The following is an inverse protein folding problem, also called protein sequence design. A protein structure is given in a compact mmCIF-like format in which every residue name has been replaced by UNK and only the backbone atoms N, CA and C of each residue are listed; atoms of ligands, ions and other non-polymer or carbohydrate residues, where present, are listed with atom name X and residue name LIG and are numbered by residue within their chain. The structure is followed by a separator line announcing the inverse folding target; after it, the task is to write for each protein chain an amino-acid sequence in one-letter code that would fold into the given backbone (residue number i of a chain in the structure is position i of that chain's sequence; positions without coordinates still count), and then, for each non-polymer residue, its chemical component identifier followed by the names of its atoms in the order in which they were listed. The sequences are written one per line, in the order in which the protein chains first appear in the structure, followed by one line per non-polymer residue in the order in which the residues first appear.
data_IF_896384966075
#
_entry.id   IF_896384966075
#
_cell.length_a   1.000
_cell.length_b   1.000
_cell.length_c   1.000
_cell.angle_alpha   90.00
_cell.angle_beta   90.00
_cell.angle_gamma   90.00
#
_symmetry.space_group_name_H-M   'P 1'
#
loop_
_entity.id
_entity.type
_entity.pdbx_description
1 polymer ?
#
# COMPACT_ATOMS: atom_id res chain seq x y z
N UNK A 1 1.82 12.90 14.28
CA UNK A 1 2.02 12.74 13.16
C UNK A 1 1.87 12.44 11.96
N UNK A 2 1.20 12.73 10.85
CA UNK A 2 0.60 11.91 9.81
C UNK A 2 1.55 11.76 8.50
N UNK A 3 1.68 10.55 8.21
CA UNK A 3 2.69 10.12 7.33
C UNK A 3 2.56 10.43 5.96
N UNK A 4 1.52 11.16 5.63
CA UNK A 4 1.05 11.47 4.21
C UNK A 4 1.50 12.58 3.68
N UNK A 5 1.91 13.50 4.42
CA UNK A 5 3.31 14.49 3.60
C UNK A 5 4.63 13.70 3.26
N UNK A 6 5.00 12.76 3.85
CA UNK A 6 6.52 12.31 3.71
C UNK A 6 5.90 11.07 2.19
N UNK A 7 4.81 10.51 2.17
CA UNK A 7 4.54 9.89 1.50
C UNK A 7 4.37 10.25 -0.20
N UNK A 8 3.68 11.79 -0.01
CA UNK A 8 3.62 12.98 -1.68
C UNK A 8 5.15 13.14 -1.98
N UNK A 9 5.81 13.49 -0.77
CA UNK A 9 7.49 13.94 -0.78
C UNK A 9 7.95 12.66 -2.22
N UNK A 10 8.02 12.01 -1.22
CA UNK A 10 8.74 10.05 -2.05
C UNK A 10 8.12 10.37 -3.33
N UNK A 11 6.68 10.20 -3.29
CA UNK A 11 5.94 10.04 -4.92
C UNK A 11 6.67 10.66 -5.74
N UNK A 12 6.89 11.93 -5.49
CA UNK A 12 7.17 13.44 -6.35
C UNK A 12 8.48 13.22 -6.42
N UNK A 13 9.78 12.75 -5.34
CA UNK A 13 10.97 12.45 -5.52
C UNK A 13 11.43 11.16 -6.38
N UNK A 14 10.61 10.28 -6.14
CA UNK A 14 11.28 9.24 -6.98
C UNK A 14 10.88 8.85 -8.58
N UNK A 15 9.68 10.00 -8.78
CA UNK A 15 9.34 10.58 -10.08
C UNK A 15 10.19 10.87 -10.78
N UNK A 16 10.56 12.16 -9.94
CA UNK A 16 11.91 13.14 -10.96
C UNK A 16 12.94 12.65 -10.99
N UNK A 17 13.30 11.41 -10.22
CA UNK A 17 14.31 10.77 -10.58
C UNK A 17 14.67 9.94 -12.25
N UNK A 18 13.53 9.69 -12.65
CA UNK A 18 13.54 9.30 -14.00
C UNK A 18 13.71 10.03 -15.22
N UNK A 19 13.58 9.48 -16.10
CA UNK A 19 14.28 10.31 -17.38
C UNK A 19 12.81 10.88 -18.18
N UNK A 20 11.63 10.56 -17.89
CA UNK A 20 10.42 11.26 -17.89
C UNK A 20 9.61 12.09 -16.94
N UNK A 21 10.38 12.10 -15.64
CA UNK A 21 9.91 12.48 -14.23
C UNK A 21 8.33 12.42 -14.16
N UNK A 22 7.41 13.50 -13.90
CA UNK A 22 6.28 13.18 -13.59
C UNK A 22 4.97 13.67 -14.94
N UNK A 23 5.82 13.17 -16.28
CA UNK A 23 5.30 13.64 -17.28
C UNK A 23 3.70 12.66 -17.65
N UNK A 24 4.32 11.87 -17.45
CA UNK A 24 3.42 10.57 -17.67
C UNK A 24 1.99 10.30 -17.09
N UNK A 25 2.24 10.86 -15.77
CA UNK A 25 1.02 11.25 -14.33
C UNK A 25 -0.18 12.16 -14.40
N UNK A 26 1.18 13.65 -15.22
CA UNK A 26 0.42 15.24 -15.71
C UNK A 26 -0.72 14.31 -16.98
N UNK A 27 -0.52 13.73 -17.83
CA UNK A 27 -0.55 13.51 -18.80
C UNK A 27 -2.25 12.68 -18.63
N UNK A 28 -2.15 11.90 -17.66
CA UNK A 28 -3.55 11.01 -16.91
C UNK A 28 -4.16 11.63 -16.92
N UNK A 29 -3.12 12.96 -15.49
CA UNK A 29 -4.75 13.59 -14.85
C UNK A 29 -5.44 14.32 -15.86
N UNK A 30 -4.59 14.98 -16.53
CA UNK A 30 -5.03 16.12 -18.05
C UNK A 30 -6.08 15.59 -18.70
N UNK A 31 -5.44 13.87 -18.81
CA UNK A 31 -7.20 13.71 -19.53
C UNK A 31 -8.12 12.80 -18.75
N UNK A 32 -8.08 12.79 -17.58
CA UNK A 32 -9.34 12.36 -17.07
C UNK A 32 -9.91 14.00 -16.57
N UNK A 33 -9.26 15.15 -16.13
CA UNK A 33 -9.89 16.17 -15.94
C UNK A 33 -10.61 16.63 -17.48
N UNK A 34 -10.11 16.22 -18.51
CA UNK A 34 -10.59 16.92 -19.40
C UNK A 34 -12.00 15.82 -19.41
N UNK A 35 -11.81 14.36 -19.37
CA UNK A 35 -13.07 13.63 -19.25
C UNK A 35 -14.49 13.97 -18.48
N UNK A 36 -13.68 14.41 -17.18
CA UNK A 36 -14.54 14.74 -16.46
C UNK A 36 -15.67 16.04 -16.45
N UNK A 37 -14.62 17.56 -17.34
CA UNK A 37 -15.09 18.67 -17.83
C UNK A 37 -16.27 18.38 -18.94
N UNK A 38 -16.38 16.96 -19.73
CA UNK A 38 -17.20 17.07 -20.93
C UNK A 38 -18.40 16.34 -20.07
N UNK A 39 -18.44 15.98 -18.87
CA UNK A 39 -19.81 15.21 -18.06
C UNK A 39 -20.24 16.13 -17.56
N UNK A 40 -19.21 17.07 -17.01
CA UNK A 40 -19.99 18.10 -15.97
C UNK A 40 -19.51 19.63 -16.51
N UNK A 41 -20.72 20.08 -17.77
CA UNK A 41 -20.35 21.02 -18.13
C UNK A 41 -20.34 22.39 -17.17
N UNK A 42 -19.63 23.46 -17.18
CA UNK A 42 -19.91 24.39 -15.99
C UNK A 42 -19.82 24.23 -14.47
N UNK A 43 -19.53 22.90 -14.45
CA UNK A 43 -19.36 23.00 -12.94
C UNK A 43 -17.65 22.82 -12.90
N UNK A 44 -17.18 23.12 -11.78
CA UNK A 44 -15.53 23.33 -11.11
C UNK A 44 -15.26 21.89 -10.57
N UNK A 45 -14.58 21.39 -10.85
CA UNK A 45 -13.41 20.07 -10.18
C UNK A 45 -13.83 20.56 -8.76
N UNK A 46 -12.84 21.69 -8.25
CA UNK A 46 -12.72 22.05 -6.82
C UNK A 46 -13.60 22.61 -6.08
N UNK A 47 -14.71 22.68 -6.35
CA UNK A 47 -16.43 21.89 -5.78
C UNK A 47 -16.50 20.84 -5.87
N UNK A 48 -16.21 19.98 -6.51
CA UNK A 48 -16.97 18.14 -6.32
C UNK A 48 -15.40 17.85 -6.54
N UNK A 49 -14.65 17.88 -5.97
CA UNK A 49 -12.98 16.89 -6.30
C UNK A 49 -13.37 15.43 -5.26
N UNK A 50 -14.14 15.40 -4.86
CA UNK A 50 -14.07 13.95 -3.62
C UNK A 50 -15.05 12.88 -4.64
N UNK A 51 -15.82 13.67 -5.83
CA UNK A 51 -16.42 12.55 -6.75
C UNK A 51 -15.33 12.79 -7.72
N UNK A 52 -14.84 13.59 -8.35
CA UNK A 52 -13.85 13.48 -9.50
C UNK A 52 -12.93 12.54 -9.10
N UNK A 53 -12.29 12.45 -7.81
CA UNK A 53 -11.35 11.07 -7.20
C UNK A 53 -11.82 10.13 -7.30
N UNK A 54 -13.09 9.50 -6.54
CA UNK A 54 -13.74 8.71 -6.58
C UNK A 54 -14.19 7.63 -8.21
N UNK A 55 -14.95 8.86 -9.18
CA UNK A 55 -14.61 8.62 -10.41
C UNK A 55 -14.00 8.31 -11.38
N UNK A 56 -12.44 9.16 -11.43
CA UNK A 56 -11.71 8.67 -12.47
C UNK A 56 -10.94 7.71 -12.27
N UNK A 57 -10.98 7.41 -14.00
CA UNK A 57 -9.39 6.26 -14.06
C UNK A 57 -8.13 6.92 -13.98
N UNK A 58 -7.56 6.44 -13.17
CA UNK A 58 -6.40 6.82 -12.97
C UNK A 58 -5.37 5.93 -12.65
N UNK A 59 -4.80 4.49 -13.63
CA UNK A 59 -4.42 3.30 -13.12
C UNK A 59 -3.28 3.38 -13.09
N UNK A 60 -2.35 4.46 -13.46
CA UNK A 60 -0.92 4.90 -13.12
C UNK A 60 -0.50 5.31 -12.20
N UNK A 61 -1.39 6.94 -11.73
CA UNK A 61 -1.13 7.32 -10.51
C UNK A 61 -2.05 6.30 -9.28
N UNK A 62 -2.67 4.96 -9.56
CA UNK A 62 -2.87 4.59 -8.72
C UNK A 62 -1.69 3.19 -7.79
N UNK A 63 -1.10 3.08 -9.70
CA UNK A 63 -0.07 1.86 -9.37
C UNK A 63 1.44 2.69 -8.83
N UNK A 64 1.13 3.73 -9.03
CA UNK A 64 2.94 4.75 -8.61
C UNK A 64 2.34 4.87 -6.78
N UNK A 65 1.59 5.27 -6.57
CA UNK A 65 1.27 5.51 -5.31
C UNK A 65 1.37 4.03 -3.99
N UNK A 66 1.16 2.82 -4.82
CA UNK A 66 0.95 1.69 -4.13
C UNK A 66 2.47 1.19 -4.57
N UNK A 67 3.52 1.43 -5.61
CA UNK A 67 5.04 1.44 -5.46
C UNK A 67 5.62 1.96 -4.88
N UNK A 68 5.50 3.29 -4.70
CA UNK A 68 6.07 4.39 -3.67
C UNK A 68 6.27 4.13 -2.29
N UNK A 69 4.68 3.68 -2.10
CA UNK A 69 4.60 3.25 -0.78
C UNK A 69 5.22 1.54 -0.39
N UNK A 70 5.38 0.71 -1.40
CA UNK A 70 6.18 -0.56 -1.04
C UNK A 70 7.56 0.04 -0.87
N UNK A 71 8.40 0.75 -1.76
CA UNK A 71 9.55 0.98 -1.96
C UNK A 71 10.22 1.84 -0.94
N UNK A 72 9.15 2.50 0.12
CA UNK A 72 9.72 3.87 0.64
C UNK A 72 8.86 3.49 2.70
N UNK A 73 8.19 2.65 2.19
CA UNK A 73 7.53 1.87 3.73
C UNK A 73 8.28 0.94 4.24
N UNK A 74 8.93 1.08 5.79
CA UNK A 74 9.07 0.27 6.67
C UNK A 74 8.60 0.24 7.95
N UNK A 75 7.81 -1.09 7.71
CA UNK A 75 6.68 -1.36 8.76
C UNK A 75 7.11 -2.15 9.26
N UNK A 76 7.32 -2.03 10.95
CA UNK A 76 7.68 -3.55 11.54
C UNK A 76 6.63 -3.40 13.08
N UNK A 77 5.56 -4.89 13.02
CA UNK A 77 5.27 -5.00 13.82
C UNK A 77 5.49 -6.52 14.99
N UNK A 78 5.49 -6.27 15.76
CA UNK A 78 6.20 -7.00 17.25
C UNK A 78 4.87 -7.78 17.99
N UNK A 79 4.99 -9.34 18.04
CA UNK A 79 3.88 -9.91 18.51
C UNK A 79 4.48 -10.92 19.61
N UNK A 80 3.61 -10.68 21.00
CA UNK A 80 4.72 -11.68 21.89
C UNK A 80 3.37 -12.69 22.12
N UNK A 81 4.03 -14.21 21.85
CA UNK A 81 3.51 -15.21 22.28
C UNK A 81 2.78 -14.94 23.38
N UNK A 82 1.62 -15.40 23.34
CA UNK A 82 0.95 -15.89 24.44
C UNK A 82 0.45 -17.22 24.95
N UNK A 83 0.21 -18.26 24.47
CA UNK A 83 0.52 -19.92 24.63
C UNK A 83 1.42 -20.24 23.10
N UNK A 84 1.65 -21.32 23.44
CA UNK A 84 3.22 -22.11 22.47
C UNK A 84 2.31 -22.15 21.10
N UNK A 85 3.01 -21.86 20.17
CA UNK A 85 2.84 -22.64 18.80
C UNK A 85 3.69 -22.34 18.32
N UNK A 86 2.67 -23.40 16.80
CA UNK A 86 4.03 -24.49 16.02
C UNK A 86 3.45 -22.99 14.85
N UNK A 87 4.76 -22.34 13.94
CA UNK A 87 4.51 -21.36 12.70
C UNK A 87 5.69 -21.82 11.89
N UNK A 88 5.47 -22.13 10.33
CA UNK A 88 6.56 -22.68 9.46
C UNK A 88 7.48 -23.30 9.94
N UNK A 89 6.83 -24.45 10.65
CA UNK A 89 8.00 -25.47 11.19
C UNK A 89 8.76 -25.23 12.63
N UNK A 90 8.70 -23.74 13.16
CA UNK A 90 9.45 -23.33 13.85
C UNK A 90 7.88 -23.68 15.47
N UNK A 91 8.94 -23.59 16.65
CA UNK A 91 8.23 -23.53 17.10
C UNK A 91 8.46 -22.76 17.98
N UNK A 92 7.62 -21.92 19.00
CA UNK A 92 7.75 -20.34 19.91
C UNK A 92 7.11 -20.98 21.05
N UNK A 93 7.26 -20.71 22.00
CA UNK A 93 7.55 -20.93 23.49
C UNK A 93 6.34 -19.29 24.10
N UNK A 94 5.62 -19.64 25.18
CA UNK A 94 4.81 -18.52 25.79
C UNK A 94 6.17 -17.48 26.12
N UNK A 95 6.07 -16.08 25.54
CA UNK A 95 7.14 -14.87 26.36
C UNK A 95 7.91 -14.56 24.95
N UNK A 96 8.43 -15.30 23.91
CA UNK A 96 8.81 -15.10 22.74
C UNK A 96 8.09 -14.06 22.20
N UNK A 97 9.11 -13.29 21.22
CA UNK A 97 8.69 -12.02 20.40
C UNK A 97 8.85 -12.42 18.61
N UNK A 98 7.49 -12.22 18.33
CA UNK A 98 7.73 -12.50 16.83
C UNK A 98 7.92 -11.00 16.27
N UNK A 99 9.20 -11.08 15.23
CA UNK A 99 9.16 -9.77 14.49
C UNK A 99 8.67 -9.64 13.10
N UNK A 100 7.77 -8.81 12.64
CA UNK A 100 7.07 -9.06 11.40
C UNK A 100 7.57 -7.87 10.73
N UNK A 101 8.57 -7.44 9.60
CA UNK A 101 8.96 -6.53 8.84
C UNK A 101 8.69 -6.76 7.51
N UNK A 102 7.81 -5.43 7.09
CA UNK A 102 7.71 -5.97 5.63
C UNK A 102 8.36 -5.97 4.73
N UNK A 103 9.32 -4.65 4.88
CA UNK A 103 10.18 -4.51 3.74
C UNK A 103 10.39 -6.04 3.73
N UNK A 104 10.90 -6.69 4.21
CA UNK A 104 11.34 -8.73 3.48
C UNK A 104 10.39 -9.07 2.79
N UNK A 105 9.13 -8.60 2.57
CA UNK A 105 8.56 -9.21 1.62
C UNK A 105 8.28 -7.76 0.27
N UNK A 106 8.08 -6.20 0.80
CA UNK A 106 8.22 -5.62 0.01
C UNK A 106 9.67 -5.70 -0.94
N UNK A 107 11.22 -6.02 -0.56
CA UNK A 107 11.79 -6.15 -1.47
C UNK A 107 12.69 -7.67 -2.16
N UNK A 108 11.17 -8.76 -1.60
CA UNK A 108 11.27 -10.32 -1.79
C UNK A 108 11.94 -10.07 -3.43
N UNK A 109 12.42 -10.50 -3.97
CA UNK A 109 12.89 -10.66 -5.71
C UNK A 109 11.70 -11.73 -5.89
N UNK A 110 11.64 -12.72 -5.32
CA UNK A 110 10.39 -14.22 -5.86
C UNK A 110 8.95 -13.37 -6.17
N UNK A 111 8.80 -12.45 -4.74
CA UNK A 111 7.49 -11.78 -5.17
C UNK A 111 7.25 -10.59 -5.84
N UNK A 112 8.76 -9.79 -6.30
CA UNK A 112 8.30 -8.90 -7.06
C UNK A 112 9.68 -8.62 -7.99
N UNK A 113 9.31 -8.78 -9.10
CA UNK A 113 10.58 -8.54 -10.42
C UNK A 113 10.83 -7.13 -10.04
N UNK A 114 12.46 -7.01 -10.08
CA UNK A 114 13.23 -6.07 -10.05
C UNK A 114 12.66 -5.95 -8.35
N UNK A 115 12.73 -6.13 -7.64
CA UNK A 115 11.88 -5.61 -6.31
C UNK A 115 12.60 -4.26 -5.83
N UNK A 116 14.04 -4.21 -5.66
CA UNK A 116 15.23 -3.01 -5.43
C UNK A 116 15.30 -1.77 -6.24
N UNK A 117 14.29 -1.71 -7.47
CA UNK A 117 14.00 -0.74 -8.46
C UNK A 117 12.41 -0.32 -8.26
N UNK A 118 11.86 1.10 -8.40
CA UNK A 118 10.49 1.69 -8.28
C UNK A 118 10.30 2.05 -9.67
N UNK A 119 9.37 0.57 -9.64
CA UNK A 119 8.83 0.89 -11.01
C UNK A 119 6.83 1.33 -11.04
N UNK A 120 6.97 2.59 -11.59
CA UNK A 120 5.32 3.30 -10.96
C UNK A 120 4.67 2.47 -11.85
N UNK A 121 4.79 1.62 -12.97
CA UNK A 121 4.17 0.77 -13.59
C UNK A 121 3.59 -0.74 -12.79
N UNK A 122 4.51 -1.45 -12.11
CA UNK A 122 4.71 -2.68 -11.54
C UNK A 122 2.91 -2.96 -11.25
N UNK A 123 2.64 -2.18 -10.47
CA UNK A 123 1.22 -2.96 -10.10
C UNK A 123 -0.21 -2.84 -11.62
N UNK A 124 0.06 -2.21 -12.43
CA UNK A 124 -0.44 -1.99 -14.19
C UNK A 124 0.02 -3.55 -14.72
N UNK A 125 1.37 -3.77 -14.58
CA UNK A 125 1.75 -4.98 -15.42
C UNK A 125 1.99 -6.60 -14.36
N UNK A 126 1.78 -6.17 -13.32
CA UNK A 126 1.96 -7.08 -12.31
C UNK A 126 0.60 -7.51 -11.70
N UNK A 127 -0.38 -8.26 -12.28
CA UNK A 127 -1.15 -8.60 -11.57
C UNK A 127 -1.58 -9.69 -10.11
N UNK A 128 -0.53 -10.58 -10.42
CA UNK A 128 -0.12 -11.84 -9.86
C UNK A 128 1.02 -11.86 -8.46
N UNK A 129 0.91 -12.43 -7.79
CA UNK A 129 2.04 -12.24 -6.88
C UNK A 129 2.68 -13.39 -6.43
N UNK A 130 3.32 -14.26 -6.90
CA UNK A 130 3.41 -15.65 -6.09
C UNK A 130 4.99 -15.85 -5.38
N UNK A 131 4.76 -16.51 -4.81
CA UNK A 131 6.50 -17.35 -4.42
C UNK A 131 6.43 -18.54 -3.64
N UNK A 132 7.63 -19.49 -4.62
CA UNK A 132 7.71 -20.89 -4.63
C UNK A 132 6.19 -21.67 -5.11
N UNK A 133 5.57 -20.99 -5.99
CA UNK A 133 4.52 -21.30 -6.80
C UNK A 133 3.18 -21.45 -5.98
N UNK A 134 3.27 -20.40 -5.08
CA UNK A 134 2.08 -20.24 -4.41
C UNK A 134 1.61 -18.43 -4.43
N UNK A 135 0.44 -18.05 -4.42
CA UNK A 135 -0.24 -16.55 -4.53
C UNK A 135 0.25 -16.22 -3.26
N UNK A 136 1.10 -14.68 -3.59
CA UNK A 136 0.91 -14.23 -2.06
C UNK A 136 -0.27 -13.50 -2.17
N UNK A 137 -1.17 -13.33 -1.17
CA UNK A 137 -2.23 -12.86 -0.93
C UNK A 137 -1.83 -10.84 -0.27
N UNK A 138 -0.69 -11.00 0.19
CA UNK A 138 -0.56 -10.10 1.37
C UNK A 138 1.27 -9.25 0.55
N UNK A 139 1.23 -9.66 -0.50
CA UNK A 139 2.33 -8.82 -1.13
C UNK A 139 3.13 -7.42 -1.16
N UNK A 140 1.87 -6.78 -0.60
CA UNK A 140 2.33 -5.00 -0.38
C UNK A 140 1.58 -5.12 1.02
N UNK A 141 2.23 -4.78 2.30
CA UNK A 141 1.75 -4.34 3.15
C UNK A 141 2.25 -3.04 3.92
N UNK A 142 1.81 -1.85 3.36
CA UNK A 142 2.77 -0.91 3.74
C UNK A 142 1.91 -0.41 5.19
N UNK A 143 1.03 -0.56 5.24
CA UNK A 143 0.18 -0.34 6.74
C UNK A 143 -0.05 -0.91 7.58
N UNK A 144 0.93 -2.12 7.61
CA UNK A 144 1.24 -3.37 8.31
C UNK A 144 0.09 -4.37 8.42
N UNK A 145 -0.87 -4.91 9.23
CA UNK A 145 -1.34 -5.98 8.57
C UNK A 145 -2.13 -6.55 9.80
N UNK A 146 -2.93 -7.38 9.84
CA UNK A 146 -3.98 -8.33 11.13
C UNK A 146 -4.86 -7.30 11.73
N UNK A 147 -5.35 -7.17 12.88
CA UNK A 147 -6.05 -6.35 14.04
C UNK A 147 -5.36 -4.84 14.39
N UNK A 148 -4.19 -5.22 14.04
CA UNK A 148 -3.74 -3.72 13.99
C UNK A 148 -2.91 -3.29 12.66
N UNK A 149 -4.12 -2.98 11.76
CA UNK A 149 -3.75 -2.24 10.12
C UNK A 149 -4.04 -0.59 10.64
N UNK A 150 -2.97 -0.08 10.14
CA UNK A 150 -3.01 1.34 10.39
C UNK A 150 -4.33 2.16 9.60
N UNK A 151 -5.15 2.50 10.67
CA UNK A 151 -6.58 3.56 10.48
C UNK A 151 -6.35 4.21 9.21
N UNK A 152 -5.18 5.00 8.83
CA UNK A 152 -5.23 5.63 8.00
C UNK A 152 -5.55 5.37 6.66
N UNK A 153 -5.04 4.06 6.64
CA UNK A 153 -5.52 3.19 5.42
C UNK A 153 -6.52 3.55 4.40
N UNK A 154 -7.99 3.75 5.26
CA UNK A 154 -9.45 4.16 4.80
C UNK A 154 -9.26 5.35 4.17
N UNK A 155 -8.31 5.98 4.59
CA UNK A 155 -8.73 7.39 4.76
C UNK A 155 -7.70 8.01 3.31
N UNK A 156 -6.49 7.12 3.34
CA UNK A 156 -5.65 7.32 2.20
C UNK A 156 -6.60 6.52 0.83
N UNK A 157 -7.01 5.51 1.18
CA UNK A 157 -7.57 5.08 -0.14
C UNK A 157 -8.67 5.99 -0.51
N UNK A 158 -9.91 6.46 0.14
CA UNK A 158 -10.82 7.17 0.06
C UNK A 158 -10.48 8.46 -1.05
N UNK A 159 -8.91 8.98 -0.71
CA UNK A 159 -8.48 10.26 -1.30
C UNK A 159 -7.88 9.78 -2.92
N UNK A 160 -7.12 8.10 -2.70
CA UNK A 160 -5.81 7.74 -3.62
C UNK A 160 -6.59 6.60 -4.55
N UNK A 161 -7.86 6.05 -4.68
CA UNK A 161 -7.91 5.01 -5.54
C UNK A 161 -9.82 4.95 -5.52
N UNK A 162 -9.94 4.78 -6.86
CA UNK A 162 -11.80 4.38 -7.19
C UNK A 162 -11.52 3.19 -6.67
N UNK A 163 -13.01 2.73 -6.37
CA UNK A 163 -13.41 1.42 -5.94
C UNK A 163 -12.53 -0.23 -6.54
N UNK A 164 -13.18 0.22 -8.30
CA UNK A 164 -12.16 -0.39 -8.95
C UNK A 164 -10.77 -0.73 -8.82
N UNK A 165 -9.71 0.08 -7.98
CA UNK A 165 -8.65 -0.47 -8.26
C UNK A 165 -8.26 -1.28 -6.70
N UNK A 166 -9.53 -1.00 -5.73
CA UNK A 166 -9.40 -1.31 -4.24
C UNK A 166 -9.75 -3.37 -4.39
N UNK A 167 -10.59 -3.66 -5.37
CA UNK A 167 -10.71 -5.20 -5.56
C UNK A 167 -9.48 -6.20 -6.00
N UNK A 168 -8.42 -5.48 -6.75
CA UNK A 168 -7.49 -6.45 -7.17
C UNK A 168 -6.50 -6.85 -6.14
N UNK A 169 -5.66 -5.54 -5.18
CA UNK A 169 -5.22 -5.73 -5.13
C UNK A 169 -4.94 -5.93 -3.45
N UNK A 170 -5.99 -6.51 -3.06
CA UNK A 170 -6.33 -6.76 -1.47
C UNK A 170 -6.86 -7.70 -1.01
N UNK A 171 -6.21 -8.99 -0.84
CA UNK A 171 -6.74 -10.23 -0.53
C UNK A 171 -7.81 -10.16 0.76
N UNK A 172 -8.72 -10.76 0.59
CA UNK A 172 -9.90 -10.84 2.24
C UNK A 172 -8.80 -11.39 3.06
N UNK A 173 -8.70 -10.78 4.43
CA UNK A 173 -7.97 -10.53 5.64
C UNK A 173 -8.14 -12.55 6.29
N UNK A 174 -7.36 -13.05 6.14
CA UNK A 174 -7.47 -14.46 6.60
C UNK A 174 -7.20 -13.88 8.06
N UNK A 175 -8.12 -14.91 9.02
CA UNK A 175 -8.21 -14.18 10.05
C UNK A 175 -7.27 -15.19 11.41
N UNK A 176 -6.35 -14.89 11.36
CA UNK A 176 -5.60 -15.14 12.49
C UNK A 176 -5.94 -15.04 13.71
N UNK A 177 -6.86 -15.20 14.41
CA UNK A 177 -7.25 -14.92 15.90
C UNK A 177 -6.40 -15.17 16.99
N UNK A 178 -5.31 -13.92 16.99
CA UNK A 178 -4.66 -14.03 17.92
C UNK A 178 -5.42 -13.50 19.21
N UNK A 179 -5.29 -14.19 20.36
CA UNK A 179 -5.99 -13.08 21.43
C UNK A 179 -5.44 -12.02 22.21
N UNK A 180 -6.50 -10.60 22.36
CA UNK A 180 -6.16 -9.55 22.57
C UNK A 180 -5.68 -9.55 23.75
N UNK A 181 -4.22 -9.45 24.34
CA UNK A 181 -3.58 -8.91 25.60
C UNK A 181 -3.94 -7.48 25.59
N UNK A 182 -4.50 -6.82 26.34
CA UNK A 182 -5.30 -5.35 26.95
C UNK A 182 -4.38 -4.76 27.16
N UNK A 183 -3.05 -4.95 27.18
CA UNK A 183 -1.94 -3.91 27.95
C UNK A 183 -1.07 -3.34 27.41
N UNK A 184 -0.51 -3.61 25.89
CA UNK A 184 0.52 -3.11 24.79
C UNK A 184 -0.18 -2.02 24.22
N UNK A 185 -0.86 -0.67 24.09
CA UNK A 185 -0.86 0.50 23.46
C UNK A 185 0.03 1.30 23.73
N UNK A 186 1.00 0.87 22.74
CA UNK A 186 1.97 2.15 22.16
C UNK A 186 2.76 1.60 21.42
N UNK A 187 2.35 2.12 19.92
CA UNK A 187 3.83 2.33 19.24
C UNK A 187 3.38 1.18 17.93
N UNK A 188 2.56 1.51 17.00
CA UNK A 188 2.29 1.21 15.54
C UNK A 188 3.18 2.73 14.99
N UNK A 189 4.30 2.36 14.82
CA UNK A 189 5.07 3.35 14.32
C UNK A 189 5.22 2.88 12.59
N UNK A 190 4.42 3.45 12.16
CA UNK A 190 4.56 3.74 10.31
C UNK A 190 5.37 4.25 10.33
N UNK A 191 6.63 4.36 10.04
CA UNK A 191 7.81 4.83 9.54
C UNK A 191 7.79 4.69 8.03
N UNK A 192 7.79 5.99 7.43
CA UNK A 192 8.08 5.89 5.53
C UNK A 192 9.32 6.79 6.06
N UNK A 193 10.27 6.62 5.29
CA UNK A 193 11.55 6.98 4.88
C UNK A 193 11.66 7.92 4.43
#
# INVERSE_FOLDING_TARGET
MTNAPNARYWLIALNLQREDGLRPLVDEIDQAVTSWKRQHPGQRIEDHLHEFVSTAELPLLASTIQETLRYTTYSMSIRRVTEPLELGGYRFDMGDEILCVTRSVHLDKEIHENASECDPGRYMKQKKFNKNGKTVANHSMPWGGGVSICGGRSVYLSISLSPRVYLAGFGSPGILRLRKSEHLWSSCSCSIL
#
